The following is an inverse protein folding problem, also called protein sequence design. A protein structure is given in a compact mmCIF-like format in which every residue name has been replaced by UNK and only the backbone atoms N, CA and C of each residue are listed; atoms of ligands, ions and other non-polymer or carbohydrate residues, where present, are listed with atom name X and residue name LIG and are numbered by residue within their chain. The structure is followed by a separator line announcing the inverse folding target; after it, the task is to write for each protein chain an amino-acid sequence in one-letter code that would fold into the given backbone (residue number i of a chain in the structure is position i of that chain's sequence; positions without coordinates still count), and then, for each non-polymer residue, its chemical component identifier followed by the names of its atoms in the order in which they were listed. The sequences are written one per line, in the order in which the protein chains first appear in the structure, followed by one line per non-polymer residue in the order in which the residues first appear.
data_IF_776744727197
#
_entry.id   IF_776744727197
#
_cell.length_a   1.000
_cell.length_b   1.000
_cell.length_c   1.000
_cell.angle_alpha   90.00
_cell.angle_beta   90.00
_cell.angle_gamma   90.00
#
_symmetry.space_group_name_H-M   'P 1'
#
loop_
_entity.id
_entity.type
_entity.pdbx_description
1 polymer ?
#
# COMPACT_ATOMS: atom_id res chain seq x y z
N UNK A 1 17.98 -13.12 18.86
CA UNK A 1 16.65 -11.65 18.93
C UNK A 1 16.53 -10.37 17.62
N UNK A 2 17.25 -10.23 16.93
CA UNK A 2 16.94 -9.32 15.46
C UNK A 2 16.17 -10.34 14.26
N UNK A 3 17.13 -11.58 14.34
CA UNK A 3 16.72 -12.08 12.65
C UNK A 3 15.24 -12.55 12.79
N UNK A 4 14.87 -13.29 14.12
CA UNK A 4 13.19 -13.49 14.29
C UNK A 4 12.08 -12.83 14.30
N UNK A 5 12.77 -11.19 14.47
CA UNK A 5 11.71 -9.89 14.40
C UNK A 5 11.71 -10.04 12.98
N UNK A 6 13.13 -9.83 11.87
CA UNK A 6 13.03 -9.69 10.51
C UNK A 6 12.45 -10.66 9.92
N UNK A 7 12.38 -11.70 10.20
CA UNK A 7 11.59 -12.72 9.69
C UNK A 7 10.40 -12.92 9.98
N UNK A 8 9.49 -12.10 10.72
CA UNK A 8 8.44 -12.22 11.20
C UNK A 8 7.98 -11.21 10.06
N UNK A 9 8.70 -10.18 10.30
CA UNK A 9 8.47 -8.55 9.22
C UNK A 9 8.10 -9.11 7.69
N UNK A 10 9.34 -9.82 7.42
CA UNK A 10 9.15 -10.74 5.59
C UNK A 10 7.99 -11.33 5.51
N UNK A 11 7.62 -12.38 6.14
CA UNK A 11 6.48 -13.19 6.15
C UNK A 11 5.04 -11.85 6.18
N UNK A 12 5.05 -11.14 6.64
CA UNK A 12 3.80 -10.43 6.96
C UNK A 12 4.06 -9.44 5.54
N UNK A 13 5.09 -9.26 5.00
CA UNK A 13 5.44 -8.40 3.89
C UNK A 13 4.81 -9.29 2.35
N UNK A 14 5.44 -10.59 2.83
CA UNK A 14 5.22 -11.27 1.24
C UNK A 14 4.06 -11.47 1.31
N UNK A 15 2.87 -12.25 2.48
CA UNK A 15 1.58 -11.97 2.24
C UNK A 15 1.10 -10.93 1.68
N UNK A 16 1.19 -9.75 2.39
CA UNK A 16 0.65 -8.41 1.74
C UNK A 16 0.69 -8.45 0.20
N UNK A 17 2.30 -8.56 -0.31
CA UNK A 17 2.08 -8.44 -1.72
C UNK A 17 2.03 -9.28 -2.46
N UNK A 18 1.78 -10.55 -2.25
CA UNK A 18 1.67 -11.39 -3.17
C UNK A 18 -0.19 -11.47 -3.34
N UNK A 19 -1.21 -10.76 -2.03
CA UNK A 19 -2.09 -10.99 -1.84
C UNK A 19 -2.12 -9.89 -2.75
N UNK A 20 -1.95 -8.63 -2.75
CA UNK A 20 -2.07 -7.07 -3.33
C UNK A 20 -1.61 -7.63 -5.20
N UNK A 21 -0.83 -8.15 -5.09
CA UNK A 21 -0.63 -8.72 -6.58
C UNK A 21 -1.49 -9.78 -7.32
N UNK A 22 -2.08 -10.34 -6.72
CA UNK A 22 -3.29 -11.00 -7.43
C UNK A 22 -4.12 -10.93 -8.22
N UNK A 23 -4.50 -9.39 -8.31
CA UNK A 23 -5.81 -9.32 -9.61
C UNK A 23 -4.62 -8.75 -10.95
N UNK A 24 -3.17 -8.65 -10.87
CA UNK A 24 -2.57 -8.41 -12.14
C UNK A 24 -1.80 -9.78 -12.54
N UNK A 25 -2.04 -11.06 -11.42
CA UNK A 25 -1.31 -12.68 -11.51
C UNK A 25 -2.76 -12.82 -12.91
N UNK A 26 -3.86 -13.08 -11.98
CA UNK A 26 -5.05 -12.93 -12.60
C UNK A 26 -5.46 -12.44 -13.82
N UNK A 27 -4.67 -11.35 -14.76
CA UNK A 27 -5.23 -10.45 -15.77
C UNK A 27 -4.10 -11.26 -16.78
N UNK A 28 -3.13 -11.00 -16.31
CA UNK A 28 -1.86 -12.13 -16.75
C UNK A 28 -2.03 -13.24 -17.40
N UNK A 29 -2.42 -14.24 -16.55
CA UNK A 29 -2.40 -15.68 -16.45
C UNK A 29 -3.72 -16.00 -17.44
N UNK A 30 -4.67 -15.50 -17.34
CA UNK A 30 -6.26 -15.53 -18.02
C UNK A 30 -6.13 -14.61 -19.65
N UNK A 31 -4.93 -13.92 -19.70
CA UNK A 31 -5.26 -12.76 -20.75
C UNK A 31 -4.20 -13.73 -21.93
N UNK A 32 -3.94 -14.89 -21.93
CA UNK A 32 -2.71 -15.19 -22.19
C UNK A 32 -3.44 -15.38 -24.13
N UNK A 33 -4.63 -14.72 -24.54
CA UNK A 33 -5.17 -14.85 -25.84
C UNK A 33 -5.22 -12.94 -26.36
N UNK A 34 -5.22 -12.27 -25.52
CA UNK A 34 -5.55 -10.56 -25.45
C UNK A 34 -4.15 -10.29 -26.66
N UNK A 35 -4.10 -9.38 -27.58
CA UNK A 35 -3.38 -8.01 -27.49
C UNK A 35 -2.56 -7.53 -26.37
N UNK A 36 -1.10 -7.88 -26.21
CA UNK A 36 -0.79 -6.99 -24.97
C UNK A 36 -0.99 -5.21 -25.24
N UNK A 37 -0.82 -4.74 -26.27
CA UNK A 37 -1.63 -3.55 -26.37
C UNK A 37 -2.94 -3.04 -25.46
N UNK A 38 -3.75 -4.30 -25.58
CA UNK A 38 -5.16 -3.93 -24.58
C UNK A 38 -5.29 -4.45 -23.45
N UNK A 39 -3.96 -5.30 -23.04
CA UNK A 39 -3.81 -5.34 -21.66
C UNK A 39 -3.09 -4.38 -21.22
N UNK A 40 -1.87 -3.57 -21.30
CA UNK A 40 -1.89 -2.47 -21.02
C UNK A 40 -2.63 -1.37 -20.95
N UNK A 41 -3.68 -1.38 -21.94
CA UNK A 41 -4.86 -0.12 -21.32
C UNK A 41 -5.86 -0.81 -20.60
N UNK A 42 -5.41 -2.47 -19.84
CA UNK A 42 -6.99 -2.88 -19.56
C UNK A 42 -6.88 -1.99 -17.67
N UNK A 43 -8.22 -1.64 -17.08
CA UNK A 43 -8.94 -0.82 -15.78
C UNK A 43 -8.12 -1.64 -15.13
N UNK A 44 -7.16 -2.87 -14.99
CA UNK A 44 -6.83 -3.47 -13.71
C UNK A 44 -5.25 -2.85 -13.77
N UNK A 45 -4.53 -2.59 -14.82
CA UNK A 45 -3.30 -2.23 -14.70
C UNK A 45 -2.86 -0.16 -14.21
N UNK A 46 -4.05 -0.13 -14.88
CA UNK A 46 -4.26 1.35 -14.37
C UNK A 46 -4.66 1.46 -12.94
N UNK A 47 -5.54 0.45 -12.53
CA UNK A 47 -6.09 0.70 -10.96
C UNK A 47 -4.74 0.64 -10.40
N UNK A 48 -3.69 -0.44 -10.68
CA UNK A 48 -2.61 -0.61 -9.53
C UNK A 48 -1.83 0.46 -9.71
N UNK A 49 -1.26 0.73 -10.82
CA UNK A 49 -0.42 2.10 -11.16
C UNK A 49 -1.01 3.09 -9.97
N UNK A 50 -2.28 3.65 -10.17
CA UNK A 50 -2.78 4.59 -9.66
C UNK A 50 -3.23 4.32 -7.59
N UNK A 51 -3.36 3.15 -7.27
CA UNK A 51 -3.25 2.30 -5.90
C UNK A 51 -2.35 2.25 -5.58
N UNK A 52 -0.75 2.10 -6.34
CA UNK A 52 0.65 2.40 -6.24
C UNK A 52 1.07 4.18 -5.78
N UNK A 53 0.56 4.60 -6.61
CA UNK A 53 0.82 6.13 -6.69
C UNK A 53 -0.07 7.19 -5.13
N UNK A 54 -1.78 6.57 -4.79
CA UNK A 54 -2.09 6.87 -4.28
C UNK A 54 -1.67 6.64 -2.23
N UNK A 55 -1.37 4.83 -2.98
CA UNK A 55 -1.11 4.34 -1.60
C UNK A 55 0.43 5.39 -0.97
N UNK A 56 1.61 5.28 -1.86
CA UNK A 56 2.39 6.07 -1.44
C UNK A 56 2.51 7.12 -1.21
N UNK A 57 1.66 7.76 -1.73
CA UNK A 57 1.68 9.45 -1.24
C UNK A 57 1.06 9.23 0.05
N UNK A 58 -0.21 8.66 0.46
CA UNK A 58 -0.90 8.82 1.47
C UNK A 58 -0.14 8.03 2.60
N UNK A 59 0.89 7.27 2.51
CA UNK A 59 2.14 6.95 3.16
C UNK A 59 3.10 7.89 3.71
N UNK A 60 3.35 8.86 2.52
CA UNK A 60 3.90 10.25 3.16
C UNK A 60 3.61 10.88 3.84
N UNK A 61 1.91 11.55 3.73
CA UNK A 61 1.01 11.87 4.95
C UNK A 61 0.52 11.66 6.04
N UNK A 62 0.87 10.50 5.99
CA UNK A 62 0.23 9.53 7.03
C UNK A 62 1.20 9.87 8.40
N UNK A 63 2.53 9.71 8.14
CA UNK A 63 3.29 10.67 9.53
C UNK A 63 2.91 11.88 9.99
N UNK A 64 2.91 13.20 9.04
CA UNK A 64 2.50 14.16 9.05
C UNK A 64 1.46 14.77 9.99
N UNK A 65 0.62 13.81 8.97
CA UNK A 65 -0.88 13.59 9.82
C UNK A 65 -1.04 13.08 11.01
N UNK A 66 -0.86 12.52 11.73
CA UNK A 66 -0.99 11.80 12.84
C UNK A 66 0.13 12.66 13.67
N UNK A 67 0.92 13.39 13.58
CA UNK A 67 2.10 14.08 14.24
C UNK A 67 1.04 15.48 14.63
N UNK A 68 0.19 15.49 13.44
CA UNK A 68 -0.96 17.04 13.83
C UNK A 68 -1.90 16.70 14.99
N UNK A 69 -2.39 15.77 14.57
CA UNK A 69 -3.42 14.72 15.52
C UNK A 69 -2.88 14.89 16.77
N UNK A 70 -1.39 14.08 17.05
CA UNK A 70 -0.97 14.22 18.51
C UNK A 70 -1.03 15.27 19.43
N UNK A 71 -0.27 16.76 18.16
CA UNK A 71 0.06 17.95 18.59
C UNK A 71 -1.36 18.30 19.69
N UNK A 72 -2.86 18.62 18.49
CA UNK A 72 -3.69 19.03 18.82
C UNK A 72 -4.46 18.35 20.05
N UNK A 73 -4.00 16.82 19.93
CA UNK A 73 -4.69 16.76 21.11
C UNK A 73 -4.27 16.86 22.79
N UNK A 74 -2.34 17.20 22.56
CA UNK A 74 -2.13 17.41 23.69
C UNK A 74 -1.75 18.92 24.06
N UNK A 75 -1.49 19.47 23.03
CA UNK A 75 -2.68 21.20 23.37
C UNK A 75 -3.50 21.46 23.81
N UNK A 76 -4.65 20.29 23.21
CA UNK A 76 -6.11 21.08 24.35
C UNK A 76 -5.85 20.14 25.35
N UNK A 77 -5.10 19.48 25.67
CA UNK A 77 -5.00 18.93 27.28
C UNK A 77 -4.74 19.83 28.26
N UNK A 78 -3.10 20.49 27.59
CA UNK A 78 -2.25 21.74 28.61
C UNK A 78 -3.33 22.82 28.78
N UNK A 79 -4.55 23.10 27.96
CA UNK A 79 -5.39 24.13 28.46
C UNK A 79 -6.18 23.70 29.11
N UNK A 80 -6.14 22.95 29.66
CA UNK A 80 -7.15 22.28 30.41
C UNK A 80 -7.07 22.05 31.85
N UNK A 81 -5.57 21.78 31.98
CA UNK A 81 -4.83 22.02 33.27
C UNK A 81 -4.33 23.23 33.68
#
# INVERSE_FOLDING_TARGET
MGHEHIASMINTLALAYIGASLPLFLLFYFGGGIPYWVTLNSAFLAEEIVRTLVGSTALLLAIPTSTVFAAYAFSNRRAAD
#
